data_IF_305433493639
#
_entry.id   IF_305433493639
#
_cell.length_a   1.000
_cell.length_b   1.000
_cell.length_c   1.000
_cell.angle_alpha   90.00
_cell.angle_beta   90.00
_cell.angle_gamma   90.00
#
_symmetry.space_group_name_H-M   'P 1'
#
loop_
_entity.id
_entity.type
_entity.pdbx_description
1 polymer ?
#
# COMPACT_ATOMS: atom_id res chain seq x y z
N UNK A 1 -8.37 -9.74 -22.45
CA UNK A 1 -9.64 -9.46 -20.54
C UNK A 1 -8.69 -10.32 -19.48
N UNK A 2 -7.93 -11.97 -20.62
CA UNK A 2 -7.31 -13.16 -19.56
C UNK A 2 -6.64 -12.69 -18.25
N UNK A 3 -5.85 -12.11 -18.43
CA UNK A 3 -4.89 -11.28 -17.74
C UNK A 3 -5.97 -11.13 -16.20
N UNK A 4 -6.46 -9.99 -15.94
CA UNK A 4 -7.61 -9.81 -15.46
C UNK A 4 -8.46 -10.97 -14.69
N UNK A 5 -8.80 -12.01 -15.60
CA UNK A 5 -9.37 -12.85 -14.69
C UNK A 5 -7.96 -13.92 -14.06
N UNK A 6 -7.13 -14.23 -14.69
CA UNK A 6 -6.22 -14.35 -13.78
C UNK A 6 -6.01 -14.18 -12.53
N UNK A 7 -5.46 -12.53 -12.89
CA UNK A 7 -5.84 -11.59 -11.44
C UNK A 7 -6.11 -11.86 -10.24
N UNK A 8 -7.69 -11.97 -10.81
CA UNK A 8 -8.93 -12.14 -9.86
C UNK A 8 -8.86 -13.65 -9.37
N UNK A 9 -8.84 -14.47 -10.23
CA UNK A 9 -8.76 -15.69 -9.40
C UNK A 9 -7.40 -16.18 -8.67
N UNK A 10 -6.69 -15.57 -8.53
CA UNK A 10 -5.04 -15.61 -7.47
C UNK A 10 -5.67 -15.03 -6.51
N UNK A 11 -6.33 -13.27 -6.66
CA UNK A 11 -6.64 -12.45 -5.53
C UNK A 11 -7.82 -12.97 -4.47
N UNK A 12 -9.01 -13.81 -5.38
CA UNK A 12 -10.24 -14.15 -4.49
C UNK A 12 -10.09 -15.30 -3.14
N UNK A 13 -9.06 -16.08 -3.43
CA UNK A 13 -9.66 -16.58 -1.84
C UNK A 13 -8.16 -15.87 -0.61
N UNK A 14 -7.86 -14.93 -1.02
CA UNK A 14 -7.00 -13.85 0.05
C UNK A 14 -8.52 -13.03 0.20
N UNK A 15 -9.51 -12.26 -0.77
CA UNK A 15 -10.12 -11.62 -0.47
C UNK A 15 -11.87 -12.09 0.65
N UNK A 16 -12.19 -13.49 -0.27
CA UNK A 16 -13.26 -14.19 -0.17
C UNK A 16 -13.52 -15.19 0.95
N UNK A 17 -12.27 -15.74 1.97
CA UNK A 17 -12.32 -16.30 3.10
C UNK A 17 -13.28 -15.73 4.14
N UNK A 18 -13.76 -16.86 4.97
CA UNK A 18 -14.62 -16.61 6.15
C UNK A 18 -13.78 -15.81 7.51
N UNK A 19 -12.83 -15.29 7.15
CA UNK A 19 -12.06 -14.58 8.54
C UNK A 19 -11.49 -13.02 7.61
N UNK A 20 -11.84 -12.69 6.65
CA UNK A 20 -10.98 -12.19 6.42
C UNK A 20 -11.41 -10.06 6.18
N UNK A 21 -12.43 -10.04 7.31
CA UNK A 21 -12.60 -8.56 7.50
C UNK A 21 -11.64 -8.06 8.36
N UNK A 22 -11.13 -8.85 8.86
CA UNK A 22 -9.48 -8.08 9.47
C UNK A 22 -8.32 -7.61 7.96
N UNK A 23 -8.23 -7.96 7.22
CA UNK A 23 -7.76 -7.89 5.82
C UNK A 23 -8.40 -6.09 5.19
N UNK A 24 -9.44 -6.40 4.75
CA UNK A 24 -10.63 -5.44 4.54
C UNK A 24 -10.61 -4.09 5.53
N UNK A 25 -10.84 -4.29 6.60
CA UNK A 25 -9.77 -3.10 7.45
C UNK A 25 -8.67 -2.78 7.65
N UNK A 26 -7.69 -3.13 7.14
CA UNK A 26 -5.97 -2.84 6.73
C UNK A 26 -6.24 -1.99 5.66
N UNK A 27 -7.05 -2.42 4.82
CA UNK A 27 -7.18 -2.00 2.90
C UNK A 27 -7.57 -0.69 3.58
N UNK A 28 -8.47 -0.66 3.97
CA UNK A 28 -9.63 0.44 4.43
C UNK A 28 -8.48 1.92 5.35
N UNK A 29 -8.10 1.43 6.14
CA UNK A 29 -6.81 1.76 6.99
C UNK A 29 -5.94 2.50 6.13
N UNK A 30 -5.31 1.87 5.03
CA UNK A 30 -4.48 2.08 4.81
C UNK A 30 -4.96 3.69 3.39
N UNK A 31 -5.63 3.26 3.06
CA UNK A 31 -6.97 4.72 2.03
C UNK A 31 -6.96 5.54 2.87
N UNK A 32 -7.64 5.43 4.06
CA UNK A 32 -7.88 6.49 5.30
C UNK A 32 -6.58 7.62 5.26
N UNK A 33 -5.61 6.37 5.78
CA UNK A 33 -4.22 7.64 5.97
C UNK A 33 -3.80 8.26 4.67
N UNK A 34 -3.75 7.62 3.17
CA UNK A 34 -3.66 8.28 1.96
C UNK A 34 -4.34 9.26 2.36
N UNK A 35 -5.86 9.52 1.88
CA UNK A 35 -7.00 10.61 2.07
C UNK A 35 -6.08 11.69 2.81
N UNK A 36 -5.82 11.17 3.95
CA UNK A 36 -5.22 12.16 5.50
C UNK A 36 -4.37 13.00 4.83
N UNK A 37 -3.46 11.93 4.59
CA UNK A 37 -1.83 12.71 3.95
C UNK A 37 -2.63 13.49 3.25
N UNK A 38 -3.16 13.25 1.97
CA UNK A 38 -3.36 14.30 1.03
C UNK A 38 -4.33 15.81 1.31
N UNK A 39 -5.12 15.36 2.63
CA UNK A 39 -5.76 16.53 3.13
C UNK A 39 -4.60 17.44 3.90
N UNK A 40 -3.86 16.75 4.43
CA UNK A 40 -2.70 17.70 5.44
C UNK A 40 -1.62 18.73 4.49
N UNK A 41 -1.75 17.38 3.39
CA UNK A 41 -0.66 18.65 2.19
C UNK A 41 -1.50 19.60 1.61
N UNK A 42 -2.88 19.31 1.34
CA UNK A 42 -3.68 20.88 1.07
C UNK A 42 -3.71 22.01 2.34
N UNK A 43 -3.42 21.15 3.43
CA UNK A 43 -3.50 22.16 4.65
C UNK A 43 -1.85 22.89 4.97
N UNK A 44 -0.97 22.81 4.48
CA UNK A 44 0.85 22.68 4.23
C UNK A 44 0.28 23.84 3.47
N UNK A 45 -0.06 23.64 2.28
CA UNK A 45 0.01 24.87 0.80
C UNK A 45 -0.91 25.78 1.03
N UNK A 46 -1.85 25.89 1.86
CA UNK A 46 -2.49 27.05 2.90
C UNK A 46 -2.04 27.71 3.43
N UNK A 47 -1.26 26.74 4.67
CA UNK A 47 -0.60 27.82 5.64
C UNK A 47 1.26 28.18 4.73
N UNK A 48 1.75 27.92 3.41
CA UNK A 48 2.29 28.05 2.80
C UNK A 48 2.40 29.50 2.59
N UNK A 49 1.06 29.98 1.71
CA UNK A 49 0.66 31.34 1.88
C UNK A 49 0.38 32.40 2.89
N UNK A 50 0.15 31.73 4.03
CA UNK A 50 0.23 32.75 5.15
C UNK A 50 1.77 33.28 5.15
N UNK A 51 2.13 32.09 5.65
CA UNK A 51 3.68 32.24 5.75
C UNK A 51 4.66 33.14 4.65
N UNK A 52 4.21 32.78 3.50
CA UNK A 52 4.96 34.03 2.50
C UNK A 52 4.20 35.63 2.39
N UNK A 53 2.58 35.60 2.88
CA UNK A 53 2.50 36.78 3.05
C UNK A 53 2.77 37.58 4.30
N UNK A 54 2.76 36.83 5.48
CA UNK A 54 3.78 37.30 6.56
C UNK A 54 4.84 37.67 6.42
N UNK A 55 5.94 37.19 5.61
CA UNK A 55 7.48 37.76 4.98
C UNK A 55 7.19 38.62 4.38
N UNK A 56 6.40 38.99 3.27
CA UNK A 56 5.97 39.98 2.34
C UNK A 56 6.03 41.45 3.55
N UNK A 57 5.27 41.34 4.56
CA UNK A 57 4.50 42.13 5.66
C UNK A 57 5.48 42.66 6.55
N UNK A 58 6.68 41.85 6.34
CA UNK A 58 8.13 42.20 7.58
C UNK A 58 7.26 41.62 9.18
N UNK A 59 6.29 41.00 9.11
CA UNK A 59 5.74 40.70 10.32
C UNK A 59 6.43 39.51 11.27
N UNK A 60 7.88 39.99 11.56
CA UNK A 60 8.66 39.43 12.52
C UNK A 60 8.48 38.78 14.08
N UNK A 61 7.15 39.17 14.41
CA UNK A 61 6.18 38.37 15.62
C UNK A 61 5.85 37.51 15.05
N UNK A 62 4.86 37.81 14.30
CA UNK A 62 4.22 36.17 13.64
C UNK A 62 5.40 34.66 13.27
N UNK A 63 5.74 35.01 12.94
CA UNK A 63 6.92 34.30 12.62
C UNK A 63 7.34 32.61 13.08
N UNK A 64 7.71 33.12 14.43
CA UNK A 64 7.77 32.14 15.68
C UNK A 64 6.38 30.89 15.86
N UNK A 65 5.63 31.67 16.16
CA UNK A 65 4.29 30.90 15.90
C UNK A 65 3.44 30.13 14.89
N UNK A 66 4.08 30.57 13.45
CA UNK A 66 4.12 30.19 12.13
C UNK A 66 5.01 28.81 12.27
N UNK A 67 6.10 29.17 12.23
CA UNK A 67 7.08 27.79 12.34
C UNK A 67 6.44 26.25 13.52
N UNK A 68 6.35 27.14 14.76
CA UNK A 68 5.68 26.04 15.52
C UNK A 68 4.13 25.28 14.85
N UNK A 69 3.68 25.97 14.61
CA UNK A 69 2.09 25.37 13.85
C UNK A 69 2.92 24.71 12.43
N UNK A 70 3.78 25.15 11.93
CA UNK A 70 4.00 24.15 10.52
C UNK A 70 5.07 22.65 11.46
N UNK A 71 5.62 22.73 12.17
CA UNK A 71 6.36 21.61 12.58
C UNK A 71 5.46 20.71 13.51
N UNK A 72 3.83 21.24 13.93
CA UNK A 72 2.93 20.66 14.12
C UNK A 72 2.59 19.46 13.19
N UNK A 73 2.11 20.62 11.65
CA UNK A 73 1.74 19.45 10.85
C UNK A 73 2.81 18.92 10.02
N UNK A 74 3.71 18.83 10.01
CA UNK A 74 5.07 18.21 9.69
C UNK A 74 5.10 16.62 10.64
N UNK A 75 5.39 17.04 12.37
CA UNK A 75 4.89 15.72 12.59
C UNK A 75 4.16 14.94 12.55
N UNK A 76 2.81 15.50 12.35
CA UNK A 76 1.39 14.82 12.07
C UNK A 76 1.31 14.16 10.32
N UNK A 77 1.99 14.54 9.12
CA UNK A 77 2.08 14.05 8.50
C UNK A 77 2.82 12.93 7.93
N UNK A 78 4.16 13.17 8.64
CA UNK A 78 5.10 12.09 8.47
C UNK A 78 4.80 11.10 9.41
N UNK A 79 3.98 11.14 10.60
CA UNK A 79 3.48 9.93 11.18
C UNK A 79 1.92 9.22 10.45
N UNK A 80 1.30 9.75 9.83
CA UNK A 80 0.18 9.43 9.32
C UNK A 80 0.94 8.76 7.89
N UNK A 81 1.90 9.27 7.47
CA UNK A 81 2.93 8.59 5.99
C UNK A 81 3.34 7.17 6.63
N UNK A 82 3.95 7.12 7.80
CA UNK A 82 4.79 5.91 8.89
C UNK A 82 4.20 4.93 8.90
N UNK A 83 2.71 5.43 9.56
CA UNK A 83 1.72 4.63 9.75
C UNK A 83 0.93 3.63 8.76
N UNK A 84 0.82 4.34 7.44
CA UNK A 84 0.05 3.95 6.88
C UNK A 84 1.13 3.02 5.82
N UNK A 85 2.26 3.65 5.27
CA UNK A 85 3.44 2.24 5.23
C UNK A 85 3.57 1.40 5.99
N UNK A 86 3.80 1.50 7.41
CA UNK A 86 3.86 -0.11 8.02
C UNK A 86 2.47 -0.56 8.04
N UNK A 87 1.56 -0.15 7.83
CA UNK A 87 0.35 -1.03 7.64
C UNK A 87 -0.04 -2.04 6.22
N UNK A 88 0.47 -0.98 5.22
CA UNK A 88 0.40 -1.31 3.55
C UNK A 88 1.43 -2.26 4.00
N UNK A 89 2.71 -2.39 4.51
CA UNK A 89 3.75 -3.47 4.24
C UNK A 89 3.00 -5.27 5.45
N UNK A 90 2.23 -4.72 6.27
CA UNK A 90 1.94 -5.72 6.93
C UNK A 90 0.69 -6.64 6.10
N UNK A 91 0.50 -5.67 5.37
CA UNK A 91 -0.71 -6.42 4.17
C UNK A 91 -0.21 -6.83 3.35
N UNK A 92 1.09 -6.98 2.84
CA UNK A 92 1.91 -7.56 1.87
C UNK A 92 2.35 -9.03 2.62
N UNK A 93 3.02 -8.59 3.78
CA UNK A 93 3.40 -9.85 4.40
C UNK A 93 2.23 -10.65 4.45
N UNK A 94 1.12 -9.94 4.99
CA UNK A 94 -0.16 -11.08 5.38
C UNK A 94 -0.67 -11.97 3.85
N UNK A 95 -0.66 -11.38 2.76
CA UNK A 95 -1.04 -11.79 1.57
C UNK A 95 0.19 -12.52 1.14
N UNK A 96 1.20 -12.63 1.49
CA UNK A 96 2.77 -13.20 1.09
C UNK A 96 2.39 -14.22 1.66
N UNK A 97 2.15 -14.51 3.10
CA UNK A 97 2.50 -15.95 3.91
C UNK A 97 0.92 -17.02 3.45
N UNK A 98 0.08 -16.34 3.46
CA UNK A 98 -1.42 -16.91 2.48
C UNK A 98 -1.01 -17.59 1.28
N UNK A 99 -0.35 -16.94 0.08
CA UNK A 99 -0.37 -17.20 -1.24
C UNK A 99 0.67 -18.33 -0.92
N UNK A 100 1.91 -18.11 -0.16
CA UNK A 100 2.89 -18.88 -0.16
C UNK A 100 2.53 -20.22 0.19
N UNK A 101 1.50 -20.19 1.39
CA UNK A 101 1.19 -21.50 1.80
C UNK A 101 0.86 -22.83 1.01
N UNK A 102 -0.37 -21.57 -0.27
CA UNK A 102 -1.46 -22.46 -1.10
C UNK A 102 -0.85 -22.94 -1.60
N UNK A 103 -0.02 -22.16 -2.39
CA UNK A 103 0.99 -22.37 -3.45
C UNK A 103 1.81 -23.83 -2.97
N UNK A 104 3.00 -23.66 -2.10
CA UNK A 104 3.28 -24.87 -1.78
C UNK A 104 2.81 -25.83 -1.00
N UNK A 105 1.24 -25.69 -0.67
CA UNK A 105 0.31 -27.50 -0.54
C UNK A 105 0.42 -27.81 -1.57
N UNK A 106 0.04 -27.05 -3.17
CA UNK A 106 -0.88 -27.31 -4.28
C UNK A 106 0.67 -28.19 -5.13
N UNK A 107 1.91 -27.41 -4.35
CA UNK A 107 2.60 -28.71 -5.07
C UNK A 107 3.73 -29.70 -4.50
N UNK A 108 3.60 -29.67 -3.47
CA UNK A 108 3.94 -30.51 -2.35
C UNK A 108 2.68 -31.78 -2.32
N UNK A 109 1.62 -31.14 -2.68
CA UNK A 109 0.81 -31.96 -2.81
C UNK A 109 0.36 -33.29 -3.76
N UNK A 110 0.23 -34.80 -3.52
CA UNK A 110 0.01 -35.51 -4.51
C UNK A 110 0.87 -35.99 -5.53
N UNK A 111 2.46 -35.86 -5.11
CA UNK A 111 3.75 -36.43 -5.81
C UNK A 111 3.50 -35.30 -7.26
N UNK A 112 3.23 -34.25 -7.49
CA UNK A 112 2.90 -33.43 -8.79
C UNK A 112 4.23 -33.13 -8.84
N UNK A 113 5.35 -32.88 -8.16
CA UNK A 113 6.71 -32.72 -7.84
C UNK A 113 7.22 -33.63 -9.30
N UNK A 114 7.14 -35.06 -9.02
CA UNK A 114 8.25 -35.69 -9.47
C UNK A 114 7.17 -35.45 -10.98
N UNK A 115 5.99 -35.37 -11.23
CA UNK A 115 5.02 -35.12 -12.54
C UNK A 115 5.49 -33.93 -13.44
N UNK A 116 5.81 -33.03 -12.67
CA UNK A 116 6.52 -31.62 -13.22
C UNK A 116 7.73 -32.11 -13.99
N UNK A 117 8.39 -32.48 -13.02
CA UNK A 117 9.84 -33.11 -14.00
C UNK A 117 9.82 -33.34 -14.93
N UNK A 118 8.65 -34.79 -15.35
CA UNK A 118 8.51 -34.97 -16.52
C UNK A 118 8.04 -34.22 -17.74
N UNK A 119 7.35 -32.99 -17.47
CA UNK A 119 6.62 -32.44 -18.28
C UNK A 119 7.08 -31.18 -18.97
N UNK A 120 8.20 -30.91 -18.21
CA UNK A 120 9.24 -29.68 -18.54
C UNK A 120 8.73 -28.51 -16.85
N UNK A 121 9.42 -28.53 -16.28
CA UNK A 121 9.35 -28.02 -14.50
C UNK A 121 9.89 -26.88 -15.27
N UNK A 122 9.29 -25.54 -15.25
CA UNK A 122 10.01 -24.17 -15.07
C UNK A 122 11.17 -23.95 -14.29
N UNK A 123 12.63 -23.61 -14.70
CA UNK A 123 13.59 -23.34 -14.24
C UNK A 123 13.01 -22.40 -12.65
N UNK A 124 13.31 -22.87 -11.50
CA UNK A 124 13.51 -22.67 -9.74
C UNK A 124 11.96 -22.31 -9.82
N UNK A 125 11.11 -23.29 -10.16
CA UNK A 125 9.44 -23.31 -9.49
C UNK A 125 9.53 -22.49 -7.63
N UNK A 126 10.24 -22.66 -7.08
CA UNK A 126 10.44 -22.41 -5.93
C UNK A 126 10.87 -20.49 -5.96
N UNK A 127 11.89 -20.33 -6.50
CA UNK A 127 12.05 -18.78 -6.55
C UNK A 127 10.78 -18.08 -7.18
N UNK A 128 10.24 -18.70 -8.14
CA UNK A 128 9.47 -18.22 -8.90
C UNK A 128 8.42 -18.07 -7.86
N UNK A 129 7.44 -19.31 -7.13
CA UNK A 129 6.58 -18.84 -6.20
C UNK A 129 6.86 -18.22 -5.05
N UNK A 130 8.20 -17.67 -4.67
CA UNK A 130 8.63 -16.73 -3.58
C UNK A 130 8.46 -15.04 -3.99
N UNK A 131 8.96 -14.98 -5.46
CA UNK A 131 9.60 -13.74 -5.75
C UNK A 131 8.24 -13.32 -6.61
N UNK A 132 7.62 -14.32 -6.81
CA UNK A 132 6.49 -13.87 -8.33
C UNK A 132 5.14 -13.09 -7.19
N UNK A 133 4.75 -14.45 -5.99
CA UNK A 133 3.74 -14.06 -5.47
C UNK A 133 4.09 -12.28 -4.22
N UNK A 134 5.54 -12.24 -3.89
CA UNK A 134 5.54 -11.43 -3.12
C UNK A 134 5.34 -9.69 -4.46
N UNK A 135 5.99 -10.00 -5.35
CA UNK A 135 6.09 -9.10 -6.60
C UNK A 135 4.01 -8.73 -6.79
N UNK A 136 3.52 -9.91 -6.93
CA UNK A 136 2.01 -9.78 -7.49
C UNK A 136 1.55 -9.13 -6.05
N UNK A 137 1.54 -9.39 -4.49
CA UNK A 137 1.00 -9.02 -3.45
C UNK A 137 1.68 -7.09 -3.08
N UNK A 138 2.76 -6.49 -3.86
CA UNK A 138 3.47 -5.66 -3.53
C UNK A 138 2.78 -4.78 -4.64
N UNK A 139 3.06 -4.85 -5.80
CA UNK A 139 2.47 -4.26 -7.00
C UNK A 139 1.06 -3.55 -6.71
N UNK A 140 0.02 -5.00 -6.56
CA UNK A 140 -0.74 -4.62 -6.82
C UNK A 140 -1.70 -3.82 -5.72
N UNK A 141 -1.19 -3.45 -4.37
CA UNK A 141 -1.36 -2.48 -3.22
C UNK A 141 -0.56 -1.23 -3.58
N UNK A 142 0.56 -1.33 -4.28
CA UNK A 142 1.06 0.34 -4.58
C UNK A 142 0.29 0.47 -5.75
N UNK A 143 -0.03 0.00 -6.60
CA UNK A 143 -0.78 0.75 -7.99
C UNK A 143 -2.31 0.69 -7.57
N UNK A 144 -2.66 0.14 -6.25
CA UNK A 144 -4.44 0.46 -6.11
C UNK A 144 -4.19 1.83 -5.40
N UNK A 145 -2.73 1.82 -4.56
CA UNK A 145 -2.86 2.75 -3.39
C UNK A 145 -2.49 4.31 -4.22
N UNK A 146 -1.57 4.02 -4.99
CA UNK A 146 -1.41 5.24 -6.20
C UNK A 146 -2.45 5.71 -6.91
N UNK A 147 -3.39 4.58 -7.86
CA UNK A 147 -4.40 5.18 -8.22
C UNK A 147 -5.28 5.69 -7.79
N UNK A 148 -5.65 5.62 -6.43
CA UNK A 148 -6.10 6.46 -5.42
C UNK A 148 -5.73 7.88 -5.08
N UNK A 149 -4.66 7.58 -4.59
CA UNK A 149 -3.67 9.07 -4.49
C UNK A 149 -3.50 9.97 -5.59
N UNK A 150 -3.63 9.45 -6.68
CA UNK A 150 -3.49 10.48 -8.31
C UNK A 150 -5.41 10.74 -7.87
N UNK A 151 -6.09 10.03 -7.96
CA UNK A 151 -7.61 10.63 -8.38
C UNK A 151 -8.13 11.69 -6.92
N UNK A 152 -7.32 11.08 -6.02
CA UNK A 152 -7.92 12.59 -4.93
C UNK A 152 -6.94 13.53 -5.07
N UNK A 153 -5.65 13.63 -5.38
CA UNK A 153 -4.93 14.71 -5.58
C UNK A 153 -5.60 15.37 -7.04
N UNK A 154 -5.94 15.15 -7.95
CA UNK A 154 -6.60 15.06 -9.33
C UNK A 154 -8.07 15.75 -8.48
N UNK A 155 -8.82 15.48 -7.94
CA UNK A 155 -9.87 16.31 -7.18
C UNK A 155 -9.67 17.39 -6.09
N UNK A 156 -8.37 17.67 -5.77
CA UNK A 156 -8.46 18.37 -4.84
C UNK A 156 -7.50 20.02 -5.21
#
# INVERSE_FOLDING_TARGET
MALLKQFLHLARPFWGGKTQWREWLLLASIIGFTLFSIFMSVKIAAWDKRFYDALAAFNGKAMPALIVEYCGYMALIIGCIVCGDWLQKRLVFRWRTHLTERFQQNWLGGHKHYRLQLTGEPDNPDQRIADDIYQLADKSIVLFRSFINNIAKFSA
#
